data_IF_531264523712
#
_entry.id   IF_531264523712
#
_cell.length_a   1.000
_cell.length_b   1.000
_cell.length_c   1.000
_cell.angle_alpha   90.00
_cell.angle_beta   90.00
_cell.angle_gamma   90.00
#
_symmetry.space_group_name_H-M   'P 1'
#
loop_
_entity.id
_entity.type
_entity.pdbx_description
1 polymer ?
#
# COMPACT_ATOMS: atom_id res chain seq x y z
N UNK A 1 -18.73 -14.28 0.84
CA UNK A 1 -18.42 -15.58 2.16
C UNK A 1 -18.80 -14.99 3.26
N UNK A 2 -19.74 -15.04 4.13
CA UNK A 2 -19.72 -14.48 5.44
C UNK A 2 -19.77 -15.37 6.73
N UNK A 3 -18.78 -14.94 7.71
CA UNK A 3 -18.16 -15.72 9.07
C UNK A 3 -19.54 -15.47 10.34
N UNK A 4 -20.54 -16.33 10.43
CA UNK A 4 -21.47 -16.35 11.21
C UNK A 4 -20.91 -16.16 12.49
N UNK A 5 -19.33 -16.48 13.10
CA UNK A 5 -19.03 -16.62 14.22
C UNK A 5 -18.82 -15.18 14.64
N UNK A 6 -18.37 -14.18 13.83
CA UNK A 6 -17.55 -13.05 13.99
C UNK A 6 -18.48 -11.39 13.06
N UNK A 7 -19.98 -12.61 12.29
CA UNK A 7 -20.11 -11.16 11.51
C UNK A 7 -20.00 -10.65 10.20
N UNK A 8 -18.55 -11.04 10.09
CA UNK A 8 -17.86 -10.65 9.28
C UNK A 8 -18.43 -10.91 7.69
N UNK A 9 -18.50 -9.83 6.96
CA UNK A 9 -18.70 -10.00 5.46
C UNK A 9 -17.39 -10.07 4.72
N UNK A 10 -16.92 -11.32 3.55
CA UNK A 10 -16.08 -10.85 2.92
C UNK A 10 -16.50 -10.99 0.91
N UNK A 11 -16.44 -9.94 1.04
CA UNK A 11 -16.67 -10.50 -0.68
C UNK A 11 -15.57 -9.90 -1.61
N UNK A 12 -15.12 -10.82 -2.61
CA UNK A 12 -13.87 -10.55 -3.45
C UNK A 12 -14.69 -10.40 -4.93
N UNK A 13 -14.21 -9.34 -5.49
CA UNK A 13 -14.80 -9.38 -6.63
C UNK A 13 -13.46 -9.28 -8.10
N UNK A 14 -13.62 -9.30 -8.91
CA UNK A 14 -12.11 -8.70 -10.57
C UNK A 14 -13.10 -8.08 -11.40
N UNK A 15 -12.63 -6.72 -11.23
CA UNK A 15 -12.96 -5.75 -12.13
C UNK A 15 -12.80 -6.13 -13.55
N UNK A 16 -11.08 -5.94 -13.80
CA UNK A 16 -10.71 -5.73 -14.85
C UNK A 16 -9.29 -6.68 -15.06
N UNK A 17 -9.44 -7.65 -16.03
CA UNK A 17 -8.34 -8.54 -16.36
C UNK A 17 -7.28 -8.32 -17.58
N UNK A 18 -6.21 -7.83 -18.18
CA UNK A 18 -5.97 -7.68 -19.34
C UNK A 18 -4.45 -8.36 -19.49
N UNK A 19 -4.56 -8.92 -20.65
CA UNK A 19 -2.92 -10.11 -20.32
C UNK A 19 -2.05 -9.19 -21.37
N UNK A 20 -0.98 -9.17 -20.82
CA UNK A 20 0.25 -8.67 -21.10
C UNK A 20 1.35 -9.49 -21.59
N UNK A 21 2.43 -9.00 -22.46
CA UNK A 21 3.50 -9.94 -22.60
C UNK A 21 4.25 -10.31 -21.96
N UNK A 22 3.89 -9.92 -20.13
CA UNK A 22 4.78 -10.35 -19.20
C UNK A 22 3.95 -10.28 -18.46
N UNK A 23 3.39 -9.31 -17.15
CA UNK A 23 3.01 -9.73 -15.83
C UNK A 23 1.25 -9.18 -16.45
N UNK A 24 0.02 -9.74 -15.99
CA UNK A 24 -0.99 -9.33 -16.34
C UNK A 24 -1.62 -8.91 -15.67
N UNK A 25 -2.43 -7.91 -15.55
CA UNK A 25 -2.74 -6.74 -15.17
C UNK A 25 -4.31 -7.11 -14.63
N UNK A 26 -4.60 -7.02 -13.69
CA UNK A 26 -5.96 -7.17 -12.53
C UNK A 26 -6.54 -6.59 -11.88
N UNK A 27 -7.55 -6.11 -11.37
CA UNK A 27 -7.66 -5.29 -10.18
C UNK A 27 -8.86 -6.27 -9.58
N UNK A 28 -8.16 -6.40 -8.82
CA UNK A 28 -8.97 -7.44 -7.76
C UNK A 28 -9.28 -6.59 -6.26
N UNK A 29 -10.81 -6.54 -5.72
CA UNK A 29 -10.67 -5.70 -4.75
C UNK A 29 -11.73 -6.78 -3.97
N UNK A 30 -11.69 -6.37 -2.68
CA UNK A 30 -12.16 -7.32 -1.76
C UNK A 30 -13.19 -6.43 -0.70
N UNK A 31 -14.46 -6.19 -0.11
CA UNK A 31 -15.16 -6.05 0.43
C UNK A 31 -14.57 -7.00 2.20
N UNK A 32 -14.58 -5.92 2.93
CA UNK A 32 -14.44 -6.66 4.70
C UNK A 32 -15.08 -6.35 5.20
N UNK A 33 -16.44 -6.25 5.71
CA UNK A 33 -17.28 -5.93 6.86
C UNK A 33 -16.24 -5.07 8.02
N UNK A 34 -15.49 -5.82 8.58
CA UNK A 34 -14.77 -5.42 9.82
C UNK A 34 -13.66 -4.46 9.39
N UNK A 35 -13.89 -4.05 8.18
CA UNK A 35 -13.10 -3.01 7.76
C UNK A 35 -13.86 -1.73 7.73
N UNK A 36 -15.19 -2.10 7.83
CA UNK A 36 -16.23 -0.71 6.92
C UNK A 36 -16.32 0.49 7.55
N UNK A 37 -15.39 1.09 8.71
CA UNK A 37 -14.84 2.25 8.55
C UNK A 37 -13.25 2.48 7.68
N UNK A 38 -12.65 1.90 7.29
CA UNK A 38 -11.08 2.37 6.62
C UNK A 38 -11.91 2.52 5.01
N UNK A 39 -11.46 3.70 4.79
CA UNK A 39 -11.83 4.55 3.13
C UNK A 39 -10.53 3.75 2.62
N UNK A 40 -10.97 3.69 1.26
CA UNK A 40 -9.94 3.52 0.50
C UNK A 40 -10.25 3.97 -1.53
N UNK A 41 -9.39 3.61 -1.75
CA UNK A 41 -9.79 4.46 -3.28
C UNK A 41 -11.28 3.50 -3.87
N UNK A 42 -11.48 3.16 -3.42
CA UNK A 42 -13.04 2.01 -3.52
C UNK A 42 -14.17 2.21 -2.83
N UNK A 43 -13.75 3.34 -1.57
CA UNK A 43 -14.40 3.63 -0.57
C UNK A 43 -14.40 2.64 0.32
N UNK A 44 -15.21 3.03 1.42
CA UNK A 44 -15.00 2.36 3.04
C UNK A 44 -15.24 0.77 2.71
N UNK A 45 -14.67 -0.34 3.61
CA UNK A 45 -14.48 -1.46 4.03
C UNK A 45 -13.81 -2.12 2.57
N UNK A 46 -13.43 -1.32 1.38
CA UNK A 46 -12.94 -2.18 0.45
C UNK A 46 -11.54 -2.51 0.26
N UNK A 47 -10.54 -2.91 0.04
CA UNK A 47 -9.37 -2.96 -0.57
C UNK A 47 -9.28 -3.23 -1.87
N UNK A 48 -8.11 -3.66 -1.93
CA UNK A 48 -7.58 -4.14 -3.18
C UNK A 48 -6.12 -4.33 -3.80
N UNK A 49 -5.48 -5.28 -4.60
CA UNK A 49 -4.83 -5.57 -4.94
C UNK A 49 -3.20 -4.65 -5.39
N UNK A 50 -3.62 -3.17 -5.26
CA UNK A 50 -2.38 -2.55 -5.83
C UNK A 50 -2.76 -1.24 -4.46
N UNK A 51 -3.18 -1.71 -3.13
CA UNK A 51 -3.82 -0.59 -2.16
C UNK A 51 -2.45 -0.44 -1.07
N UNK A 52 -1.65 -0.40 -1.94
CA UNK A 52 -0.16 0.22 -1.06
C UNK A 52 -0.57 1.62 -0.67
N UNK A 53 0.14 1.76 0.75
CA UNK A 53 -0.32 2.99 1.33
C UNK A 53 0.51 3.31 2.70
N UNK A 54 0.72 4.58 3.38
CA UNK A 54 1.62 4.42 4.76
C UNK A 54 0.71 4.60 5.53
N UNK A 55 1.51 4.83 7.04
CA UNK A 55 0.21 5.24 8.21
C UNK A 55 1.57 5.52 8.90
N UNK A 56 1.44 7.22 9.12
CA UNK A 56 2.45 7.88 10.48
C UNK A 56 1.66 7.50 11.79
N UNK A 57 2.24 7.11 12.77
CA UNK A 57 2.22 7.40 14.01
C UNK A 57 3.40 7.42 14.80
N UNK A 58 4.05 8.26 14.67
CA UNK A 58 5.40 8.22 15.33
C UNK A 58 6.39 7.05 14.24
N UNK A 59 6.47 6.16 14.04
CA UNK A 59 7.06 5.25 12.69
C UNK A 59 6.01 5.63 12.01
N UNK A 60 6.79 4.86 10.78
CA UNK A 60 5.67 4.66 9.64
C UNK A 60 5.22 3.30 9.21
N UNK A 61 4.44 2.83 9.27
CA UNK A 61 4.01 1.65 8.64
C UNK A 61 3.74 1.61 7.18
N UNK A 62 4.28 0.76 6.49
CA UNK A 62 4.01 0.89 4.94
C UNK A 62 2.96 -0.87 5.07
N UNK A 63 1.47 -0.55 4.35
CA UNK A 63 0.69 -1.61 4.18
C UNK A 63 0.85 -1.43 2.66
N UNK A 64 0.89 -2.99 2.18
CA UNK A 64 0.73 -3.23 1.09
C UNK A 64 -0.26 -4.03 0.54
N UNK A 65 -0.38 -4.45 -1.22
CA UNK A 65 -1.88 -4.86 -1.93
C UNK A 65 -2.21 -6.03 -1.63
N UNK A 66 -1.14 -6.75 -1.11
CA UNK A 66 -1.65 -8.15 -0.40
C UNK A 66 -1.96 -8.22 1.12
N UNK A 67 -1.99 -7.07 1.46
CA UNK A 67 -2.04 -6.97 2.88
C UNK A 67 -1.18 -7.41 4.27
N UNK A 68 0.28 -7.61 3.89
CA UNK A 68 0.98 -7.60 4.22
C UNK A 68 1.51 -6.03 4.79
N UNK A 69 2.23 -5.80 5.92
CA UNK A 69 2.52 -4.57 6.54
C UNK A 69 3.69 -4.48 7.42
N UNK A 70 4.35 -3.34 7.61
CA UNK A 70 5.66 -2.87 7.56
C UNK A 70 6.16 -1.98 8.65
N UNK A 71 6.75 -1.84 9.40
CA UNK A 71 6.81 -0.43 10.09
C UNK A 71 8.63 -0.48 10.43
N UNK A 72 8.38 1.01 10.06
CA UNK A 72 10.01 1.00 9.93
C UNK A 72 10.12 2.19 11.12
N UNK A 73 11.37 2.27 11.80
CA UNK A 73 11.09 2.67 12.96
C UNK A 73 12.13 4.41 12.56
N UNK A 74 11.66 5.32 12.65
CA UNK A 74 12.05 6.96 12.57
C UNK A 74 13.50 7.02 12.99
N UNK A 75 14.24 7.87 12.50
CA UNK A 75 15.60 8.12 12.71
C UNK A 75 15.75 9.79 12.36
N UNK A 76 17.14 10.10 12.91
CA UNK A 76 17.52 11.40 12.11
C UNK A 76 17.12 11.57 10.73
N UNK A 77 17.10 13.18 10.86
CA UNK A 77 16.98 13.76 9.04
C UNK A 77 15.35 13.43 8.54
N UNK A 78 14.45 12.53 8.44
CA UNK A 78 13.45 11.93 8.04
C UNK A 78 13.76 10.63 7.47
N UNK A 79 14.82 9.75 7.73
CA UNK A 79 15.34 8.36 7.30
C UNK A 79 14.63 7.37 8.23
N UNK A 80 14.41 6.41 7.68
CA UNK A 80 13.67 5.15 8.73
C UNK A 80 14.69 3.58 8.52
N UNK A 81 14.20 3.12 9.54
CA UNK A 81 15.46 1.95 9.75
C UNK A 81 13.82 0.64 9.37
N UNK A 82 14.39 -0.03 8.10
CA UNK A 82 13.34 -1.39 8.04
C UNK A 82 13.22 -2.16 9.42
N UNK A 83 12.29 -2.95 8.74
CA UNK A 83 12.00 -4.33 10.20
C UNK A 83 12.76 -5.10 9.89
N UNK A 84 13.35 -6.46 10.46
CA UNK A 84 13.78 -7.64 10.09
C UNK A 84 13.66 -8.53 8.79
N UNK A 85 14.22 -8.66 7.88
CA UNK A 85 13.85 -9.04 6.84
C UNK A 85 13.53 -8.35 5.61
N UNK A 86 13.12 -6.75 6.00
CA UNK A 86 12.59 -6.03 4.89
C UNK A 86 13.94 -5.18 4.42
N UNK A 87 14.28 -5.33 3.49
CA UNK A 87 15.40 -4.50 2.65
C UNK A 87 14.94 -3.00 1.79
N UNK A 88 13.91 -3.06 1.89
CA UNK A 88 13.39 -1.61 1.20
C UNK A 88 13.88 -0.16 2.13
N UNK A 89 14.25 0.41 1.97
CA UNK A 89 14.62 2.02 1.73
C UNK A 89 13.61 2.90 2.35
N UNK A 90 13.09 3.59 3.40
CA UNK A 90 11.98 4.84 3.34
C UNK A 90 12.94 5.85 3.88
N UNK A 91 12.26 7.06 3.40
CA UNK A 91 12.84 8.33 3.87
C UNK A 91 11.60 9.16 3.46
N UNK A 92 11.33 10.11 4.36
CA UNK A 92 10.37 11.39 4.18
C UNK A 92 11.32 12.65 3.45
N UNK A 93 10.55 13.11 2.99
CA UNK A 93 10.97 14.40 1.87
C UNK A 93 10.68 15.60 2.55
N UNK A 94 11.73 16.56 2.49
CA UNK A 94 10.78 18.02 3.33
C UNK A 94 9.73 18.84 2.74
N UNK A 95 9.31 18.27 1.68
CA UNK A 95 7.93 18.49 1.24
C UNK A 95 6.73 17.31 1.57
N UNK A 96 7.03 16.75 2.49
CA UNK A 96 6.15 15.74 3.60
C UNK A 96 5.55 14.28 2.54
N UNK A 97 6.08 14.03 1.34
CA UNK A 97 5.74 13.01 0.92
C UNK A 97 7.22 11.92 1.39
N UNK A 98 6.77 10.89 0.76
CA UNK A 98 7.71 9.03 1.03
C UNK A 98 8.36 9.01 0.09
N UNK A 99 9.82 8.48 0.10
CA UNK A 99 10.30 7.75 -0.77
C UNK A 99 10.68 5.61 -0.63
N UNK A 100 10.06 4.94 -1.21
CA UNK A 100 10.36 4.23 -0.64
C UNK A 100 10.96 3.57 -1.73
N UNK A 101 12.33 2.94 -1.33
CA UNK A 101 13.24 2.10 -2.44
C UNK A 101 13.71 0.64 -2.27
N UNK A 102 12.98 -0.55 -2.87
CA UNK A 102 13.27 -1.41 -2.90
C UNK A 102 14.26 -1.89 -3.03
N UNK A 103 15.51 -2.64 -2.67
CA UNK A 103 16.46 -3.55 -3.25
C UNK A 103 17.04 -3.72 -4.11
N UNK A 104 16.44 -3.96 -5.42
CA UNK A 104 17.19 -4.08 -6.50
C UNK A 104 16.77 -2.56 -7.31
N UNK A 105 17.34 -1.47 -6.38
CA UNK A 105 17.13 -0.37 -6.89
C UNK A 105 15.80 -0.02 -8.36
N UNK A 106 15.30 -0.84 -8.65
CA UNK A 106 14.28 -0.94 -10.06
C UNK A 106 12.89 -0.12 -10.08
N UNK A 107 12.47 -0.23 -8.62
CA UNK A 107 10.94 0.77 -8.24
C UNK A 107 11.32 1.73 -6.91
N UNK A 108 11.64 2.99 -7.41
CA UNK A 108 10.91 3.87 -6.61
C UNK A 108 9.71 4.65 -6.32
N UNK A 109 8.97 4.54 -5.36
CA UNK A 109 7.95 5.26 -5.02
C UNK A 109 7.59 6.69 -4.24
N UNK A 110 7.18 7.31 -4.83
CA UNK A 110 6.90 8.60 -4.09
C UNK A 110 5.28 8.30 -3.51
N UNK A 111 5.12 8.59 -2.38
CA UNK A 111 3.96 8.38 -1.53
C UNK A 111 3.23 9.95 -1.27
N UNK A 112 2.33 10.17 -1.42
CA UNK A 112 1.51 11.58 -1.53
C UNK A 112 1.34 11.47 0.43
N UNK A 113 1.73 12.55 1.39
CA UNK A 113 0.78 12.54 2.48
C UNK A 113 -0.37 13.17 1.86
N UNK A 114 -1.32 11.85 2.68
CA UNK A 114 -2.98 11.85 1.85
C UNK A 114 -3.59 13.56 2.38
N UNK A 115 -3.99 14.11 1.86
CA UNK A 115 -5.23 14.73 1.78
C UNK A 115 -6.16 15.14 0.26
N UNK A 116 -5.54 14.23 -0.82
CA UNK A 116 -6.54 13.70 -1.73
C UNK A 116 -6.03 12.70 -2.62
N UNK A 117 -6.98 11.87 -3.40
CA UNK A 117 -6.77 10.39 -4.20
C UNK A 117 -5.74 10.88 -5.56
N UNK A 118 -4.99 9.24 -5.12
CA UNK A 118 -4.34 9.23 -5.97
C UNK A 118 -3.79 9.74 -7.23
N UNK A 119 -2.38 9.41 -7.14
CA UNK A 119 -1.42 8.41 -8.73
C UNK A 119 -0.14 8.29 -8.12
N UNK A 120 0.06 6.76 -7.97
CA UNK A 120 1.85 6.21 -8.19
C UNK A 120 2.54 6.35 -9.89
N UNK A 121 2.50 7.35 -10.06
CA UNK A 121 3.73 7.55 -11.17
C UNK A 121 5.24 6.56 -11.49
N UNK A 122 5.20 5.38 -11.75
CA UNK A 122 6.52 5.18 -12.01
C UNK A 122 7.24 5.65 -12.98
N UNK A 123 8.04 5.93 -12.22
CA UNK A 123 9.23 6.42 -13.15
C UNK A 123 10.09 5.40 -13.36
N UNK A 124 10.66 5.04 -14.73
CA UNK A 124 11.60 4.36 -14.98
C UNK A 124 12.60 5.24 -15.15
N UNK A 125 13.99 5.01 -14.66
CA UNK A 125 14.99 5.19 -15.23
C UNK A 125 15.76 4.40 -16.41
N UNK A 126 15.94 5.41 -17.25
CA UNK A 126 16.81 4.54 -18.64
C UNK A 126 18.31 3.71 -18.18
#
# INVERSE_FOLDING_TARGET
MANAANGNLFFPTRDISIKARGFDIAIDRAYNGLNSEKDSPFGCGWTFNYNIYLVEDGDVTLHEGDGSAHTFTSIEDGDYVSPPGIHSKLRKNPDGTFTLRFKDASNTISILPVCFKILLIRTATG
#
